data_IF_211466772333
#
_entry.id   IF_211466772333
#
_cell.length_a   1.000
_cell.length_b   1.000
_cell.length_c   1.000
_cell.angle_alpha   90.00
_cell.angle_beta   90.00
_cell.angle_gamma   90.00
#
_symmetry.space_group_name_H-M   'P 1'
#
loop_
_entity.id
_entity.type
_entity.pdbx_description
1 polymer ?
#
# COMPACT_ATOMS: atom_id res chain seq x y z
N UNK A 1 3.87 8.83 8.91
CA UNK A 1 3.90 9.66 7.75
C UNK A 1 3.60 8.59 6.14
N UNK A 2 5.12 8.01 6.22
CA UNK A 2 5.39 7.10 5.50
C UNK A 2 4.58 6.47 4.64
N UNK A 3 3.74 5.14 5.51
CA UNK A 3 3.22 3.88 5.83
C UNK A 3 1.18 5.26 5.41
N UNK A 4 1.15 6.20 5.66
CA UNK A 4 -0.06 6.49 5.23
C UNK A 4 -0.25 7.03 3.73
N UNK A 5 0.94 7.35 3.50
CA UNK A 5 1.06 8.45 1.97
C UNK A 5 1.23 6.67 1.06
N UNK A 6 1.98 6.23 1.50
CA UNK A 6 1.74 4.84 0.68
C UNK A 6 0.35 4.09 0.70
N UNK A 7 -0.42 3.73 1.56
CA UNK A 7 -1.77 3.28 1.91
C UNK A 7 -2.54 4.77 0.97
N UNK A 8 -2.71 6.05 0.58
CA UNK A 8 -3.42 6.63 -0.06
C UNK A 8 -3.30 6.29 -1.55
N UNK A 9 -1.65 6.55 -1.13
CA UNK A 9 -0.93 6.25 -3.30
C UNK A 9 -1.88 4.84 -3.68
N UNK A 10 -1.63 3.72 -2.78
CA UNK A 10 -2.18 2.73 -3.22
C UNK A 10 -3.76 1.99 -3.26
N UNK A 11 -4.65 3.00 -2.56
CA UNK A 11 -6.17 3.08 -2.69
C UNK A 11 -6.57 3.75 -4.45
N UNK A 12 -4.79 5.41 -4.79
CA UNK A 12 -5.96 6.12 -6.21
C UNK A 12 -4.98 4.99 -7.04
N UNK A 13 -4.25 4.46 -7.40
CA UNK A 13 -3.91 3.32 -7.89
C UNK A 13 -4.40 1.96 -8.18
N UNK A 14 -5.27 1.55 -7.05
CA UNK A 14 -5.97 0.12 -7.44
C UNK A 14 -7.35 0.58 -7.89
N UNK A 15 -7.98 1.92 -7.47
CA UNK A 15 -9.12 2.38 -7.77
C UNK A 15 -9.35 2.62 -9.31
N UNK A 16 -7.75 3.08 -9.87
CA UNK A 16 -7.82 3.33 -11.41
C UNK A 16 -7.69 2.44 -11.99
N UNK A 17 -6.77 0.86 -11.70
CA UNK A 17 -7.05 -0.22 -12.16
C UNK A 17 -8.29 -1.07 -12.19
N UNK A 18 -8.88 -0.53 -11.06
CA UNK A 18 -9.99 -1.26 -10.85
C UNK A 18 -10.96 -0.45 -12.18
N UNK A 19 -11.06 1.03 -12.69
CA UNK A 19 -11.91 1.22 -13.28
C UNK A 19 -11.64 1.52 -15.16
N UNK A 20 -9.82 1.01 -14.97
CA UNK A 20 -9.64 0.39 -16.16
C UNK A 20 -10.16 -0.91 -16.93
N UNK A 21 -9.63 -2.06 -15.58
CA UNK A 21 -10.42 -3.30 -15.75
C UNK A 21 -12.15 -3.36 -15.71
N UNK A 22 -12.55 -2.63 -15.08
CA UNK A 22 -13.80 -2.79 -15.37
C UNK A 22 -14.52 -1.97 -16.29
N UNK A 23 -13.42 -0.72 -17.22
CA UNK A 23 -14.35 -0.12 -18.50
C UNK A 23 -13.97 -1.73 -19.97
N UNK A 24 -12.46 -2.35 -19.42
CA UNK A 24 -12.47 -3.68 -20.44
C UNK A 24 -13.55 -4.39 -20.53
N UNK A 25 -14.34 -4.59 -19.24
CA UNK A 25 -15.34 -5.72 -19.19
C UNK A 25 -16.64 -5.12 -19.57
N UNK A 26 -16.68 -3.90 -20.13
CA UNK A 26 -18.21 -3.21 -21.11
C UNK A 26 -18.68 -2.53 -19.62
N UNK A 27 -17.96 -1.82 -18.77
CA UNK A 27 -18.61 -0.36 -18.06
C UNK A 27 -19.56 -0.98 -17.40
N UNK A 28 -19.35 -1.88 -16.63
CA UNK A 28 -20.57 -2.22 -15.10
C UNK A 28 -20.55 -1.24 -14.32
N UNK A 29 -21.44 -1.46 -12.78
CA UNK A 29 -21.05 -0.81 -11.73
C UNK A 29 -20.06 -1.06 -11.16
N UNK A 30 -18.32 -0.12 -10.59
CA UNK A 30 -17.89 -0.14 -10.02
C UNK A 30 -17.90 -0.31 -8.64
N UNK A 31 -16.97 -2.02 -8.22
CA UNK A 31 -16.51 -1.99 -6.73
C UNK A 31 -16.11 -1.47 -5.99
N UNK A 32 -16.47 -0.26 -5.10
CA UNK A 32 -15.05 0.33 -4.26
C UNK A 32 -14.62 0.08 -3.26
N UNK A 33 -15.33 -1.56 -2.96
CA UNK A 33 -14.34 -2.01 -1.35
C UNK A 33 -13.61 -3.08 -1.95
N UNK A 34 -13.01 -3.36 -2.73
CA UNK A 34 -11.82 -4.66 -2.94
C UNK A 34 -11.03 -3.97 -3.89
N UNK A 35 -11.00 -2.84 -3.84
CA UNK A 35 -9.13 -2.11 -4.37
C UNK A 35 -9.37 -1.56 -3.11
N UNK A 36 -10.08 -1.07 -1.74
CA UNK A 36 -9.66 -0.67 -0.04
C UNK A 36 -9.28 -1.92 0.06
N UNK A 37 -9.61 -2.34 0.07
CA UNK A 37 -9.14 -4.10 1.03
C UNK A 37 -8.22 -4.35 0.43
N UNK A 38 -7.67 -4.46 -0.95
CA UNK A 38 -6.38 -4.84 -0.78
C UNK A 38 -5.28 -3.72 -0.77
N UNK A 39 -5.58 -2.42 -1.35
CA UNK A 39 -4.92 -1.44 -0.38
C UNK A 39 -4.11 -1.47 1.06
N UNK A 40 -5.13 -2.03 1.73
CA UNK A 40 -4.92 -2.07 2.94
C UNK A 40 -3.84 -3.48 3.18
N UNK A 41 -3.99 -3.93 2.59
CA UNK A 41 -3.59 -5.62 2.62
C UNK A 41 -1.87 -5.24 2.08
N UNK A 42 -1.95 -4.84 1.00
CA UNK A 42 -0.74 -4.40 0.12
C UNK A 42 0.17 -3.88 1.70
N UNK A 43 -0.53 -2.58 2.17
CA UNK A 43 0.10 -1.44 2.69
C UNK A 43 0.78 -2.16 4.10
N UNK A 44 0.23 -3.13 4.62
CA UNK A 44 0.48 -4.01 5.75
C UNK A 44 2.18 -5.23 5.07
N UNK A 45 1.78 -5.41 3.84
CA UNK A 45 2.86 -5.66 3.43
C UNK A 45 4.12 -5.10 3.31
N UNK A 46 3.62 -3.96 2.99
CA UNK A 46 4.87 -2.53 2.63
C UNK A 46 5.69 -2.79 3.82
N UNK A 47 4.52 -2.72 5.44
CA UNK A 47 5.43 -2.21 6.92
C UNK A 47 6.39 -3.60 6.72
N UNK A 48 5.73 -4.51 6.90
CA UNK A 48 6.43 -6.16 6.99
C UNK A 48 7.80 -6.23 6.23
N UNK A 49 7.86 -5.60 4.84
CA UNK A 49 8.88 -5.55 3.96
C UNK A 49 9.57 -4.52 4.23
N UNK A 50 9.70 -3.48 5.33
CA UNK A 50 9.96 -2.45 5.85
C UNK A 50 11.00 -2.99 6.90
N UNK A 51 9.83 -3.48 7.38
CA UNK A 51 10.75 -4.06 9.23
C UNK A 51 11.93 -5.08 8.51
N UNK A 52 11.70 -5.86 7.93
CA UNK A 52 12.54 -7.13 7.57
C UNK A 52 14.11 -6.80 6.80
N UNK A 53 13.58 -5.39 5.63
CA UNK A 53 14.90 -5.11 5.19
C UNK A 53 15.81 -3.77 6.57
N UNK A 54 15.22 -3.31 6.80
CA UNK A 54 15.46 -2.59 7.82
C UNK A 54 16.57 -3.17 8.68
N UNK A 55 18.29 -2.30 8.50
CA UNK A 55 19.22 -3.17 9.05
C UNK A 55 19.21 -2.63 10.93
N UNK A 56 19.20 -3.74 11.72
CA UNK A 56 19.12 -3.92 12.98
C UNK A 56 20.50 -2.92 13.24
N UNK A 57 20.32 -1.32 13.27
CA UNK A 57 21.30 -0.59 14.11
C UNK A 57 21.60 -0.24 15.10
N UNK A 58 21.86 -1.37 15.97
CA UNK A 58 22.33 -1.30 17.20
C UNK A 58 23.34 0.28 17.42
N UNK A 59 22.37 0.95 18.19
CA UNK A 59 22.70 2.18 18.51
C UNK A 59 23.84 1.93 20.17
N UNK A 60 24.64 0.95 19.53
CA UNK A 60 25.94 1.42 20.66
C UNK A 60 26.54 2.92 20.32
N UNK A 61 25.61 4.20 20.93
CA UNK A 61 25.78 5.36 20.81
C UNK A 61 26.22 5.78 22.20
N UNK A 62 27.73 5.83 21.99
CA UNK A 62 28.51 6.12 23.40
C UNK A 62 27.94 7.03 24.39
N UNK A 63 28.76 6.95 25.26
CA UNK A 63 28.97 8.25 26.33
C UNK A 63 29.95 9.18 26.03
N UNK A 64 29.69 10.27 25.40
CA UNK A 64 30.56 11.30 25.83
C UNK A 64 29.85 12.26 26.95
#
# INVERSE_FOLDING_TARGET
>A
MKYLAVLVWAIVLLEMVNFVLNSLEGGGALNFVTPIIIAVIFTILIILFDLVIKPKNNQTKNEH
#
